data_IF_655675564001
#
_entry.id   IF_655675564001
#
_cell.length_a   1.000
_cell.length_b   1.000
_cell.length_c   1.000
_cell.angle_alpha   90.00
_cell.angle_beta   90.00
_cell.angle_gamma   90.00
#
_symmetry.space_group_name_H-M   'P 1'
#
loop_
_entity.id
_entity.type
_entity.pdbx_description
1 polymer ?
#
# COMPACT_ATOMS: atom_id res chain seq x y z
N UNK A 1 25.38 63.02 38.01
CA UNK A 1 25.15 62.16 36.94
C UNK A 1 25.16 60.75 37.23
N UNK A 2 25.92 60.40 38.27
CA UNK A 2 25.83 58.58 38.14
C UNK A 2 24.59 58.34 38.31
N UNK A 3 23.38 58.66 39.35
CA UNK A 3 22.28 58.25 40.09
C UNK A 3 21.37 58.05 38.87
N UNK A 4 21.30 59.14 37.93
CA UNK A 4 20.49 59.22 37.01
C UNK A 4 20.79 57.90 36.01
N UNK A 5 22.02 57.23 35.67
CA UNK A 5 21.98 56.20 35.12
C UNK A 5 21.82 54.99 35.55
N UNK A 6 21.81 54.60 36.97
CA UNK A 6 21.69 53.91 37.70
C UNK A 6 19.82 53.62 37.37
N UNK A 7 18.83 54.45 37.71
CA UNK A 7 17.95 54.87 37.62
C UNK A 7 17.42 54.32 35.93
N UNK A 8 17.66 55.24 34.87
CA UNK A 8 17.50 54.43 33.69
C UNK A 8 17.63 52.86 33.48
N UNK A 9 18.76 52.50 34.01
CA UNK A 9 19.16 51.07 34.10
C UNK A 9 18.48 50.16 34.16
N UNK A 10 17.94 50.23 35.55
CA UNK A 10 16.98 49.68 36.19
C UNK A 10 15.29 49.78 35.88
N UNK A 11 15.05 51.02 35.25
CA UNK A 11 14.24 50.81 34.70
C UNK A 11 13.93 49.96 32.92
N UNK A 12 14.43 50.44 32.44
CA UNK A 12 15.13 49.86 31.24
C UNK A 12 15.25 47.74 31.54
N UNK A 13 15.54 47.57 32.72
CA UNK A 13 15.80 46.37 32.67
C UNK A 13 14.19 45.37 33.45
N UNK A 14 13.28 46.41 34.20
CA UNK A 14 11.97 46.18 34.17
C UNK A 14 11.40 46.08 32.87
N UNK A 15 11.22 47.05 32.09
CA UNK A 15 10.70 46.91 30.85
C UNK A 15 11.00 45.82 30.13
N UNK A 16 12.00 45.19 29.97
CA UNK A 16 12.53 44.53 29.12
C UNK A 16 12.04 42.57 29.89
N UNK A 17 12.03 42.86 31.43
CA UNK A 17 11.47 41.40 32.19
C UNK A 17 10.00 41.43 32.22
N UNK A 18 9.25 42.61 31.92
CA UNK A 18 7.90 43.03 31.41
C UNK A 18 7.37 42.53 30.34
N UNK A 19 8.50 43.14 29.18
CA UNK A 19 8.03 42.91 28.02
C UNK A 19 8.14 40.89 27.67
N UNK A 20 9.24 40.57 28.71
CA UNK A 20 9.72 39.05 28.53
C UNK A 20 8.25 38.35 28.80
N UNK A 21 8.24 38.84 30.21
CA UNK A 21 6.50 37.70 30.71
C UNK A 21 5.30 38.25 30.07
N UNK A 22 5.18 39.26 28.79
CA UNK A 22 4.25 39.69 28.03
C UNK A 22 4.01 38.50 26.84
N UNK A 23 5.69 39.07 26.45
CA UNK A 23 5.91 37.74 25.24
C UNK A 23 5.41 36.12 25.45
N UNK A 24 6.33 35.99 27.11
CA UNK A 24 5.90 34.17 26.93
C UNK A 24 4.45 34.33 27.88
N UNK A 25 3.40 34.99 28.04
CA UNK A 25 2.23 34.96 28.41
C UNK A 25 0.77 35.30 27.49
N UNK A 26 1.86 36.19 25.98
CA UNK A 26 0.77 36.63 24.88
C UNK A 26 1.04 36.15 23.66
N UNK A 27 2.10 35.01 24.05
CA UNK A 27 2.07 34.27 22.36
C UNK A 27 1.23 33.72 22.52
N UNK A 28 0.58 33.77 21.00
CA UNK A 28 -0.55 32.97 20.92
C UNK A 28 -0.40 31.59 20.82
N UNK A 29 -0.78 30.39 21.26
CA UNK A 29 -0.74 29.15 21.66
C UNK A 29 -1.04 28.15 20.58
N UNK A 30 0.48 27.64 20.20
CA UNK A 30 0.96 27.20 19.41
C UNK A 30 1.04 25.54 19.30
N UNK A 31 0.94 25.16 17.77
CA UNK A 31 0.46 23.77 18.02
C UNK A 31 2.04 22.97 18.46
N UNK A 32 1.96 21.56 19.32
CA UNK A 32 2.66 21.13 19.72
C UNK A 32 2.78 19.77 19.38
N UNK A 33 1.35 19.25 19.10
CA UNK A 33 1.32 17.72 18.91
C UNK A 33 -0.18 18.03 17.58
N UNK A 34 0.11 16.95 17.34
CA UNK A 34 -1.21 16.48 16.19
C UNK A 34 -1.67 15.05 16.74
N UNK A 35 -3.09 14.82 17.32
CA UNK A 35 -3.49 13.38 17.54
C UNK A 35 -4.59 13.25 16.52
N UNK A 36 -4.53 12.03 15.64
CA UNK A 36 -5.47 11.82 14.93
C UNK A 36 -6.11 10.57 15.49
N UNK A 37 -7.34 10.52 15.41
CA UNK A 37 -8.07 8.86 16.03
C UNK A 37 -8.52 8.13 14.57
N UNK A 38 -8.11 7.50 14.32
CA UNK A 38 -8.40 6.74 13.09
C UNK A 38 -10.15 5.64 13.26
N UNK A 39 -11.05 6.68 12.82
CA UNK A 39 -12.08 5.67 12.77
C UNK A 39 -12.57 5.97 11.43
N UNK A 40 -13.97 5.79 11.00
CA UNK A 40 -14.43 6.35 10.09
C UNK A 40 -15.60 7.75 10.70
N UNK A 41 -15.62 8.35 10.35
CA UNK A 41 -14.57 9.54 10.06
C UNK A 41 -13.36 9.56 10.97
N UNK A 42 -12.84 10.04 9.95
CA UNK A 42 -11.17 10.60 10.87
C UNK A 42 -11.57 11.68 11.54
N UNK A 43 -10.33 11.87 12.74
CA UNK A 43 -10.65 12.72 13.73
C UNK A 43 -9.06 13.64 13.90
N UNK A 44 -8.71 14.78 13.74
CA UNK A 44 -7.41 15.08 13.94
C UNK A 44 -7.63 16.53 14.91
N UNK A 45 -6.87 16.22 15.66
CA UNK A 45 -7.03 16.82 16.91
C UNK A 45 -5.58 17.90 16.98
N UNK A 46 -5.47 19.35 16.76
CA UNK A 46 -4.54 20.05 17.03
C UNK A 46 -4.14 20.26 18.10
N UNK A 47 -3.43 19.91 19.12
CA UNK A 47 -2.85 20.00 20.68
C UNK A 47 -1.65 21.14 21.38
N UNK A 48 -2.05 22.55 22.04
CA UNK A 48 -0.96 22.84 22.40
C UNK A 48 0.09 22.44 23.64
N UNK A 49 1.28 22.71 23.98
CA UNK A 49 1.96 22.63 24.83
C UNK A 49 1.82 21.68 26.23
N UNK A 50 0.38 22.72 26.34
CA UNK A 50 -0.32 22.71 27.69
C UNK A 50 -1.52 20.94 27.27
N UNK A 51 -1.48 20.59 26.52
CA UNK A 51 -2.39 19.08 25.96
C UNK A 51 -3.96 19.18 26.14
N UNK A 52 -4.18 21.14 25.19
CA UNK A 52 -5.15 21.82 25.15
C UNK A 52 -5.62 21.40 23.90
N UNK A 53 -6.33 21.26 23.03
CA UNK A 53 -7.01 21.49 21.84
C UNK A 53 -7.11 22.44 21.10
N UNK A 54 -6.90 23.16 20.22
CA UNK A 54 -6.21 24.47 19.39
C UNK A 54 -7.53 24.14 18.02
N UNK A 55 -7.45 23.21 17.67
CA UNK A 55 -8.64 22.77 16.61
C UNK A 55 -8.75 21.60 17.13
N UNK A 56 -9.78 20.96 16.11
CA UNK A 56 -10.66 20.04 15.63
C UNK A 56 -10.96 19.81 14.11
N UNK A 57 -10.37 18.72 13.23
CA UNK A 57 -10.90 18.66 11.98
C UNK A 57 -11.54 17.00 11.91
N UNK A 58 -12.43 16.91 11.10
CA UNK A 58 -12.83 15.67 10.37
C UNK A 58 -13.19 15.71 9.21
N UNK A 59 -12.41 14.35 8.81
CA UNK A 59 -12.16 13.65 7.80
C UNK A 59 -12.77 12.60 7.42
N UNK A 60 -12.99 12.16 6.32
CA UNK A 60 -13.73 10.85 5.51
C UNK A 60 -15.33 11.32 4.63
N UNK A 61 -15.82 9.87 4.18
CA UNK A 61 -17.02 9.87 3.57
C UNK A 61 -18.32 10.25 4.65
N UNK A 62 -18.14 10.31 5.64
CA UNK A 62 -18.93 10.09 6.76
C UNK A 62 -18.96 11.42 7.77
N UNK A 63 -18.02 12.14 7.31
CA UNK A 63 -18.03 13.32 8.15
C UNK A 63 -19.45 14.02 8.81
N UNK A 64 -20.19 13.58 9.39
CA UNK A 64 -21.10 13.01 10.26
C UNK A 64 -20.94 14.86 10.80
N UNK A 65 -22.56 15.86 10.03
CA UNK A 65 -22.42 17.19 11.04
C UNK A 65 -21.99 17.04 12.47
N UNK A 66 -22.79 16.46 13.19
CA UNK A 66 -22.70 16.14 14.87
C UNK A 66 -21.06 16.01 15.22
N UNK A 67 -20.48 15.77 14.68
CA UNK A 67 -19.34 16.01 14.78
C UNK A 67 -18.58 16.74 14.98
N UNK A 68 -19.17 17.75 13.54
CA UNK A 68 -18.20 19.44 13.26
C UNK A 68 -18.74 20.06 14.64
N UNK A 69 -20.00 19.98 15.41
CA UNK A 69 -20.80 20.58 16.18
C UNK A 69 -20.06 20.33 17.57
N UNK A 70 -19.03 19.47 18.15
CA UNK A 70 -18.14 19.38 18.95
C UNK A 70 -17.66 20.58 19.37
N UNK A 71 -17.71 21.37 20.30
CA UNK A 71 -17.21 22.06 21.05
C UNK A 71 -15.80 21.29 21.83
N UNK A 72 -14.86 21.44 20.90
CA UNK A 72 -13.85 20.07 21.52
C UNK A 72 -12.23 21.62 21.79
N UNK A 73 -12.72 22.86 21.23
CA UNK A 73 -11.13 23.80 21.35
C UNK A 73 -11.17 23.89 23.05
N UNK A 74 -10.19 24.57 23.68
CA UNK A 74 -9.58 24.71 24.99
C UNK A 74 -10.05 23.48 26.16
N UNK A 75 -10.54 22.27 25.24
CA UNK A 75 -11.00 21.03 26.44
C UNK A 75 -8.96 20.39 26.43
N UNK A 76 -8.64 19.79 27.68
CA UNK A 76 -7.98 18.71 27.88
C UNK A 76 -7.97 17.38 26.73
N UNK A 77 -6.60 16.77 26.15
CA UNK A 77 -6.90 15.63 25.11
C UNK A 77 -8.18 14.61 25.75
N UNK A 78 -8.14 14.15 27.15
CA UNK A 78 -8.92 13.40 27.82
C UNK A 78 -10.68 13.76 27.68
N UNK A 79 -10.49 15.10 27.50
CA UNK A 79 -11.78 15.52 27.84
C UNK A 79 -12.89 15.70 26.57
N UNK A 80 -11.69 15.98 25.71
CA UNK A 80 -12.03 16.30 23.91
C UNK A 80 -12.40 14.95 23.58
N UNK A 81 -11.68 13.88 23.98
CA UNK A 81 -11.37 12.11 23.90
C UNK A 81 -12.50 11.30 24.27
N UNK A 82 -13.18 11.92 25.61
CA UNK A 82 -14.49 11.63 25.62
C UNK A 82 -15.72 12.25 25.32
N UNK A 83 -15.55 13.14 24.85
CA UNK A 83 -16.91 13.97 23.88
C UNK A 83 -16.59 12.99 22.36
N UNK A 84 -15.58 12.89 21.92
CA UNK A 84 -15.40 11.89 20.56
C UNK A 84 -16.37 11.09 20.77
N UNK A 85 -15.39 10.04 21.38
CA UNK A 85 -16.27 8.79 22.00
C UNK A 85 -17.32 8.97 22.10
N UNK A 86 -18.18 9.59 23.02
CA UNK A 86 -19.93 9.35 23.40
C UNK A 86 -20.38 10.12 22.17
N UNK A 87 -20.01 10.78 21.38
CA UNK A 87 -20.53 11.30 19.82
C UNK A 87 -20.09 9.60 18.70
N UNK A 88 -19.15 9.38 18.97
CA UNK A 88 -18.69 8.24 17.64
C UNK A 88 -19.56 7.18 18.25
N UNK A 89 -19.78 6.59 19.40
CA UNK A 89 -20.62 5.59 20.15
C UNK A 89 -22.20 5.63 19.33
N UNK A 90 -22.79 6.97 19.86
CA UNK A 90 -23.73 7.58 19.63
C UNK A 90 -24.35 7.19 17.85
N UNK A 91 -23.50 7.33 17.39
CA UNK A 91 -23.19 7.29 15.51
C UNK A 91 -23.57 5.99 15.22
N UNK A 92 -23.29 4.90 16.28
CA UNK A 92 -22.32 3.36 16.03
C UNK A 92 -21.19 3.60 14.80
N UNK A 93 -20.17 4.29 15.16
CA UNK A 93 -19.41 4.27 14.37
C UNK A 93 -18.17 3.80 15.41
N UNK A 94 -18.04 3.52 16.59
CA UNK A 94 -17.14 3.07 17.45
C UNK A 94 -17.68 2.06 17.96
N UNK A 95 -17.44 1.20 17.72
CA UNK A 95 -18.43 -0.20 18.07
C UNK A 95 -17.01 -1.40 19.25
N UNK A 96 -17.33 -2.13 19.75
CA UNK A 96 -16.32 -3.31 20.52
C UNK A 96 -15.23 -3.90 20.01
N UNK A 97 -15.67 -4.15 18.53
CA UNK A 97 -15.05 -5.34 17.67
C UNK A 97 -14.57 -4.32 16.42
N UNK A 98 -14.62 -3.10 16.55
CA UNK A 98 -13.52 -2.59 15.60
C UNK A 98 -12.52 -1.98 16.58
N UNK A 99 -11.21 -1.80 15.31
CA UNK A 99 -10.17 -1.74 15.57
C UNK A 99 -9.85 -0.17 15.50
N UNK A 100 -9.49 1.00 16.81
CA UNK A 100 -9.21 1.66 16.44
C UNK A 100 -7.80 2.45 16.66
N UNK A 101 -6.87 2.77 15.40
CA UNK A 101 -5.73 3.41 15.91
C UNK A 101 -5.57 4.92 16.04
N UNK A 102 -4.58 5.71 16.75
CA UNK A 102 -4.74 6.68 17.59
C UNK A 102 -2.69 6.88 16.56
N UNK A 103 -3.11 7.86 16.10
CA UNK A 103 -2.06 8.20 15.62
C UNK A 103 -1.23 9.94 16.63
N UNK A 104 -0.10 9.94 16.85
CA UNK A 104 0.28 10.85 17.22
C UNK A 104 1.67 11.43 16.61
N UNK A 105 1.59 13.11 16.08
CA UNK A 105 2.30 13.64 15.15
C UNK A 105 3.21 14.60 16.12
N UNK A 106 4.49 14.81 16.59
CA UNK A 106 5.21 16.12 17.02
C UNK A 106 4.70 17.44 15.91
N UNK A 107 4.93 18.36 16.93
CA UNK A 107 4.61 19.40 15.93
C UNK A 107 5.70 20.59 16.46
N UNK A 108 6.53 20.83 15.24
CA UNK A 108 7.91 22.51 15.26
C UNK A 108 9.04 21.65 16.81
N UNK A 109 9.45 20.48 16.43
CA UNK A 109 10.20 20.11 17.47
C UNK A 109 9.96 19.55 18.86
N UNK A 110 8.73 19.20 18.74
CA UNK A 110 8.05 19.07 20.11
C UNK A 110 8.66 17.79 20.66
N UNK A 111 8.87 17.67 22.16
CA UNK A 111 9.83 16.79 22.72
C UNK A 111 8.57 15.38 22.97
N UNK A 112 9.89 14.55 22.22
CA UNK A 112 8.92 13.05 22.21
C UNK A 112 8.56 12.28 23.11
N UNK A 113 9.40 12.75 24.57
CA UNK A 113 8.69 11.85 26.16
C UNK A 113 7.40 12.88 26.46
N UNK A 114 7.06 14.01 26.31
CA UNK A 114 5.40 14.76 26.18
C UNK A 114 4.36 13.94 25.31
N UNK A 115 5.41 14.11 23.99
CA UNK A 115 4.52 13.44 22.90
C UNK A 115 3.78 12.03 22.97
N UNK A 116 4.70 11.31 23.75
CA UNK A 116 4.51 9.46 23.92
C UNK A 116 3.31 9.16 25.06
N UNK A 117 3.65 10.90 25.77
CA UNK A 117 2.22 10.88 27.12
C UNK A 117 1.29 10.90 26.38
N UNK A 118 1.14 12.10 25.45
CA UNK A 118 -0.33 12.13 24.91
C UNK A 118 -0.73 11.49 24.26
N UNK A 119 -0.41 10.48 23.84
CA UNK A 119 -0.66 8.63 22.72
C UNK A 119 -0.41 7.77 24.07
N UNK A 120 0.07 7.70 25.13
CA UNK A 120 -0.41 6.85 26.38
C UNK A 120 -1.86 7.15 27.44
N UNK A 121 -2.10 8.55 27.14
CA UNK A 121 -2.96 9.06 27.52
C UNK A 121 -4.07 8.65 27.12
N UNK A 122 -3.93 9.53 25.62
CA UNK A 122 -5.44 9.18 24.90
C UNK A 122 -5.71 7.56 24.49
N UNK A 123 -4.83 6.50 24.13
CA UNK A 123 -4.90 5.32 23.76
C UNK A 123 -5.33 4.72 25.44
N UNK A 124 -5.07 4.68 26.74
CA UNK A 124 -5.30 4.46 28.17
C UNK A 124 -7.06 4.73 28.50
N UNK A 125 -7.21 6.07 27.92
CA UNK A 125 -8.94 6.78 27.46
C UNK A 125 -9.78 6.06 26.66
N UNK A 126 -9.81 5.79 25.51
CA UNK A 126 -10.53 5.29 24.71
C UNK A 126 -10.19 3.72 25.28
N UNK A 127 -9.17 3.09 25.53
CA UNK A 127 -9.55 1.12 26.14
C UNK A 127 -10.54 0.89 26.97
N UNK A 128 -10.48 2.39 28.33
CA UNK A 128 -10.95 2.67 29.16
C UNK A 128 -12.70 2.33 28.89
N UNK A 129 -12.85 3.82 28.47
CA UNK A 129 -14.11 4.00 27.65
C UNK A 129 -14.85 3.00 26.77
N UNK A 130 -14.03 2.12 25.99
CA UNK A 130 -14.18 1.04 25.23
C UNK A 130 -14.72 -0.05 25.95
N UNK A 131 -13.65 -0.52 27.27
CA UNK A 131 -14.35 -1.48 28.00
C UNK A 131 -15.33 -1.40 28.78
N UNK A 132 -15.82 0.04 29.05
CA UNK A 132 -16.83 0.10 29.81
C UNK A 132 -18.06 0.23 29.15
N UNK A 133 -18.11 0.02 27.70
CA UNK A 133 -19.50 -0.33 27.09
C UNK A 133 -19.55 -1.56 26.93
N UNK A 134 -18.76 -2.62 26.42
CA UNK A 134 -18.50 -3.85 25.43
C UNK A 134 -18.60 -4.80 26.46
N UNK A 135 -17.67 -4.91 27.67
CA UNK A 135 -16.78 -6.01 28.65
C UNK A 135 -15.73 -6.70 27.67
N UNK A 136 -15.82 -6.41 26.65
CA UNK A 136 -14.88 -7.04 26.16
C UNK A 136 -13.40 -6.13 26.04
N UNK A 137 -12.05 -6.64 25.75
CA UNK A 137 -11.07 -6.07 25.64
C UNK A 137 -10.76 -4.99 24.33
N UNK A 138 -10.75 -3.84 24.13
CA UNK A 138 -11.10 -3.26 22.99
C UNK A 138 -9.45 -3.24 21.86
N UNK A 139 -9.17 -3.20 20.75
CA UNK A 139 -8.32 -3.45 19.89
C UNK A 139 -8.23 -1.95 19.77
N UNK A 140 -7.55 -1.09 21.23
CA UNK A 140 -6.92 0.44 20.36
C UNK A 140 -5.11 0.21 20.64
N UNK A 141 -5.08 0.71 19.75
CA UNK A 141 -3.63 0.70 19.29
C UNK A 141 -2.98 2.28 19.20
N UNK A 142 -2.06 2.77 19.77
CA UNK A 142 -1.70 4.30 19.56
C UNK A 142 -0.46 3.66 18.45
N UNK A 143 0.36 4.78 17.89
CA UNK A 143 1.64 4.96 17.01
C UNK A 143 1.70 6.10 16.88
N UNK A 144 3.13 6.38 17.81
CA UNK A 144 3.84 7.80 16.98
C UNK A 144 4.40 7.63 15.96
N UNK A 145 3.95 8.90 15.51
CA UNK A 145 5.00 9.16 13.83
C UNK A 145 5.54 10.09 13.90
N UNK A 146 6.80 10.10 13.95
CA UNK A 146 7.76 11.22 13.48
C UNK A 146 7.91 12.30 12.44
N UNK A 147 8.23 13.56 12.51
CA UNK A 147 7.85 14.53 11.93
C UNK A 147 8.18 14.64 10.38
N UNK A 148 9.84 13.54 10.38
CA UNK A 148 10.20 13.27 8.93
C UNK A 148 9.02 12.73 8.34
N UNK A 149 8.66 11.27 8.72
CA UNK A 149 7.70 10.41 8.08
C UNK A 149 6.33 11.22 8.14
N UNK A 150 5.93 12.71 8.50
CA UNK A 150 4.73 13.41 8.49
C UNK A 150 4.61 13.94 7.17
N UNK A 151 6.20 15.01 6.85
CA UNK A 151 6.43 15.17 6.00
C UNK A 151 6.50 14.83 4.37
N UNK A 152 6.84 13.75 4.48
CA UNK A 152 6.81 12.54 3.87
C UNK A 152 5.51 12.29 3.43
N UNK A 153 4.59 11.89 4.47
CA UNK A 153 3.16 11.24 4.24
C UNK A 153 2.30 12.23 3.11
N UNK A 154 2.74 13.75 3.78
CA UNK A 154 1.74 14.48 3.33
C UNK A 154 2.65 15.13 1.79
N UNK A 155 3.81 15.61 1.06
CA UNK A 155 4.18 14.95 0.09
C UNK A 155 4.01 14.22 -0.80
N UNK A 156 3.55 13.03 -0.50
CA UNK A 156 3.05 11.66 -1.44
C UNK A 156 1.44 12.00 -1.26
N UNK A 157 0.81 12.61 -0.55
CA UNK A 157 -0.71 12.35 -0.17
C UNK A 157 -1.57 11.72 0.29
N UNK A 158 -0.09 10.70 0.90
CA UNK A 158 -0.53 9.38 1.93
C UNK A 158 -1.24 9.41 3.56
N UNK A 159 -2.40 9.03 3.54
CA UNK A 159 -2.77 8.88 4.59
C UNK A 159 -1.83 8.49 6.17
N UNK A 160 -0.87 8.92 6.90
CA UNK A 160 -0.43 8.82 8.44
C UNK A 160 -0.63 7.50 8.64
N UNK A 161 -2.25 7.31 8.67
CA UNK A 161 -2.27 5.88 9.24
C UNK A 161 -2.14 4.73 8.09
N UNK A 162 -1.90 5.08 7.11
CA UNK A 162 -1.28 3.84 6.31
C UNK A 162 0.09 3.67 6.80
N UNK A 163 0.95 4.59 7.37
CA UNK A 163 2.21 4.18 7.79
C UNK A 163 2.38 3.31 9.04
N UNK A 164 0.96 4.39 10.15
CA UNK A 164 0.63 3.49 11.10
C UNK A 164 0.42 2.23 11.28
N UNK A 165 -0.51 1.47 10.50
CA UNK A 165 -0.53 0.14 10.01
C UNK A 165 0.81 -0.31 9.89
N UNK A 166 1.23 -0.37 8.95
CA UNK A 166 2.87 -0.93 8.51
C UNK A 166 3.62 -0.96 10.02
N UNK A 167 3.85 0.46 10.93
CA UNK A 167 5.09 0.20 12.03
C UNK A 167 4.06 -0.97 12.88
N UNK A 168 3.18 -0.68 13.03
CA UNK A 168 2.17 -2.10 14.08
C UNK A 168 2.60 -3.76 13.63
N UNK A 169 3.07 -3.85 11.80
CA UNK A 169 3.36 -4.95 11.16
C UNK A 169 4.98 -5.05 11.43
N UNK A 170 5.69 -4.26 12.37
CA UNK A 170 6.82 -4.43 12.29
C UNK A 170 8.10 -3.90 10.91
N UNK A 171 7.36 -3.07 9.96
CA UNK A 171 8.17 -2.33 9.17
C UNK A 171 8.18 -0.83 9.88
N UNK A 172 9.92 -0.60 10.23
CA UNK A 172 10.06 0.59 10.91
C UNK A 172 10.22 1.88 10.06
N UNK A 173 10.18 3.34 10.79
CA UNK A 173 10.19 4.26 10.08
C UNK A 173 11.46 4.33 8.79
N UNK A 174 12.29 3.50 9.46
CA UNK A 174 13.63 3.60 8.54
C UNK A 174 13.43 3.29 6.93
N UNK A 175 12.63 1.77 7.21
CA UNK A 175 12.28 0.95 5.78
C UNK A 175 11.44 2.26 5.46
N UNK A 176 10.27 2.74 5.56
CA UNK A 176 9.52 4.03 4.89
C UNK A 176 10.19 4.68 4.38
N UNK A 177 11.21 5.18 5.05
CA UNK A 177 12.09 6.57 4.92
C UNK A 177 13.21 5.66 3.23
N UNK A 178 13.25 4.04 3.46
CA UNK A 178 13.94 3.79 2.59
C UNK A 178 13.08 3.34 1.20
N UNK A 179 12.42 2.91 1.41
CA UNK A 179 10.90 2.59 0.17
C UNK A 179 10.73 4.01 -0.33
N UNK A 180 10.51 4.61 0.36
CA UNK A 180 10.31 6.19 -0.03
C UNK A 180 11.31 6.73 -0.98
N UNK A 181 12.53 6.41 -0.74
CA UNK A 181 13.56 6.99 -1.60
C UNK A 181 14.21 6.00 -2.39
N UNK A 182 13.40 5.17 -2.78
CA UNK A 182 13.28 4.36 -4.16
C UNK A 182 12.57 5.21 -4.97
N UNK A 183 11.02 5.93 -4.93
CA UNK A 183 10.92 6.85 -5.96
C UNK A 183 11.33 7.68 -6.28
N UNK A 184 12.39 8.82 -5.60
CA UNK A 184 13.09 9.75 -6.19
C UNK A 184 14.15 8.87 -6.98
N UNK A 185 15.08 7.88 -6.45
CA UNK A 185 16.32 6.90 -6.99
C UNK A 185 15.80 6.45 -8.18
N UNK A 186 14.82 5.85 -8.67
CA UNK A 186 13.96 5.04 -9.74
C UNK A 186 13.42 6.12 -10.66
N UNK A 187 13.11 7.26 -10.16
CA UNK A 187 12.58 8.02 -11.01
C UNK A 187 11.21 7.66 -11.15
N UNK A 188 10.18 6.65 -10.30
CA UNK A 188 8.91 6.76 -10.49
C UNK A 188 7.80 8.14 -10.34
N UNK A 189 6.86 7.58 -11.53
CA UNK A 189 5.78 8.71 -10.96
C UNK A 189 5.07 8.87 -9.89
N UNK A 190 5.26 10.22 -9.39
CA UNK A 190 5.32 10.25 -7.74
C UNK A 190 3.66 10.01 -7.26
N UNK A 191 2.58 10.00 -8.13
CA UNK A 191 0.76 9.87 -8.09
C UNK A 191 0.88 8.46 -7.94
N UNK A 192 1.37 7.91 -8.86
CA UNK A 192 1.14 6.68 -9.34
C UNK A 192 2.05 5.47 -8.32
N UNK A 193 3.01 6.23 -8.36
CA UNK A 193 3.80 5.75 -6.56
C UNK A 193 2.84 6.06 -5.01
N UNK A 194 2.43 7.05 -4.64
CA UNK A 194 1.52 7.09 -3.66
C UNK A 194 -0.22 6.66 -3.97
N UNK A 195 -0.33 5.97 -5.23
CA UNK A 195 -1.17 5.22 -5.12
C UNK A 195 -1.07 3.74 -4.64
N UNK A 196 0.10 3.31 -5.27
CA UNK A 196 0.69 1.79 -5.19
C UNK A 196 1.06 1.91 -3.47
N UNK A 197 1.65 2.82 -3.24
CA UNK A 197 2.66 2.63 -2.05
C UNK A 197 2.29 1.88 -0.72
N UNK A 198 1.24 1.83 -0.65
CA UNK A 198 0.51 0.80 0.18
C UNK A 198 0.61 -1.28 0.01
N UNK A 199 0.60 -0.89 -1.81
CA UNK A 199 1.10 -3.01 -1.97
C UNK A 199 2.23 -2.60 -2.14
N UNK A 200 3.30 -1.88 -2.57
CA UNK A 200 4.73 -1.66 -1.96
C UNK A 200 5.15 -2.05 -0.92
N UNK A 201 4.59 -1.12 -0.15
CA UNK A 201 5.33 -1.78 1.57
C UNK A 201 4.58 -2.70 2.12
N UNK A 202 3.41 -3.64 1.71
CA UNK A 202 2.61 -4.41 1.89
C UNK A 202 4.14 -5.53 1.37
N UNK A 203 4.32 -5.52 -0.26
CA UNK A 203 5.11 -6.20 -0.43
C UNK A 203 6.48 -6.56 -0.11
N UNK A 204 7.21 -5.68 0.60
CA UNK A 204 8.13 -5.25 1.99
C UNK A 204 7.93 -5.87 3.12
N UNK A 205 6.70 -5.98 3.71
CA UNK A 205 6.75 -6.79 4.37
C UNK A 205 6.55 -8.13 4.62
N UNK A 206 5.52 -8.61 3.66
CA UNK A 206 5.54 -9.96 3.22
C UNK A 206 7.08 -10.42 3.27
N UNK A 207 7.69 -10.15 2.22
CA UNK A 207 8.87 -10.51 2.07
C UNK A 207 9.93 -10.80 3.17
N UNK A 208 9.50 -9.75 4.13
CA UNK A 208 10.01 -9.88 5.42
C UNK A 208 8.99 -10.62 6.48
N UNK A 209 8.22 -11.31 6.33
CA UNK A 209 7.23 -12.46 6.90
C UNK A 209 7.69 -13.47 6.49
N UNK A 210 7.83 -14.07 5.28
CA UNK A 210 8.51 -14.86 4.32
C UNK A 210 10.27 -15.32 5.17
N UNK A 211 10.79 -14.26 5.58
CA UNK A 211 12.07 -14.12 6.33
C UNK A 211 13.27 -13.86 6.01
N UNK A 212 13.26 -13.14 4.39
CA UNK A 212 13.94 -12.23 3.82
C UNK A 212 14.95 -11.35 5.19
N UNK A 213 16.17 -10.99 4.95
CA UNK A 213 16.63 -9.90 5.49
C UNK A 213 16.21 -8.58 5.04
N UNK A 214 16.30 -7.86 6.46
CA UNK A 214 15.86 -6.73 5.54
C UNK A 214 16.58 -5.05 4.51
N UNK A 215 17.73 -5.97 4.38
CA UNK A 215 18.85 -5.17 3.29
C UNK A 215 18.11 -6.07 1.93
N UNK A 216 18.02 -6.86 2.29
CA UNK A 216 17.68 -8.39 1.00
C UNK A 216 16.22 -7.76 0.19
N UNK A 217 15.06 -8.11 1.00
CA UNK A 217 14.19 -7.44 1.05
C UNK A 217 14.06 -6.10 0.23
N UNK A 218 14.56 -5.28 0.84
CA UNK A 218 14.71 -3.80 0.07
C UNK A 218 15.16 -3.95 -1.24
N UNK A 219 16.49 -4.97 -1.18
CA UNK A 219 17.09 -4.60 -2.48
C UNK A 219 16.40 -5.22 -3.98
N UNK A 220 15.59 -6.46 -3.80
CA UNK A 220 14.57 -7.36 -3.97
C UNK A 220 13.72 -6.27 -4.80
N UNK A 221 12.63 -5.52 -3.98
CA UNK A 221 11.72 -4.37 -3.82
C UNK A 221 12.27 -3.52 -5.04
N UNK A 222 13.47 -3.14 -4.73
CA UNK A 222 14.10 -2.19 -5.67
C UNK A 222 13.68 -2.41 -7.41
N UNK A 223 14.61 -3.74 -7.22
CA UNK A 223 14.98 -4.26 -8.67
C UNK A 223 13.82 -4.52 -9.40
N UNK A 224 12.51 -5.15 -8.20
CA UNK A 224 11.13 -5.47 -8.85
C UNK A 224 10.35 -3.93 -9.80
N UNK A 225 10.25 -2.94 -8.64
CA UNK A 225 9.81 -1.71 -8.89
C UNK A 225 10.73 -1.61 -10.31
N UNK A 226 11.77 -1.69 -10.67
CA UNK A 226 12.82 -1.41 -11.66
C UNK A 226 12.30 -1.81 -13.28
N UNK A 227 11.69 -2.76 -12.99
CA UNK A 227 11.02 -3.88 -13.77
C UNK A 227 9.93 -3.53 -13.99
N UNK A 228 8.98 -3.41 -13.29
CA UNK A 228 7.94 -2.63 -13.30
C UNK A 228 7.47 -1.25 -12.95
N UNK A 229 7.95 -0.15 -14.00
CA UNK A 229 7.80 1.07 -13.67
C UNK A 229 6.51 1.88 -13.66
N UNK A 230 5.12 0.93 -14.14
CA UNK A 230 4.17 1.29 -13.97
C UNK A 230 3.09 0.57 -12.45
N UNK A 231 4.55 -0.07 -11.75
CA UNK A 231 3.42 -0.18 -10.70
C UNK A 231 2.59 -1.72 -10.15
N UNK A 232 2.20 -2.13 -11.39
CA UNK A 232 1.15 -2.99 -12.16
C UNK A 232 1.62 -4.33 -11.44
N UNK A 233 2.45 -4.59 -11.47
CA UNK A 233 2.93 -5.93 -11.39
C UNK A 233 3.26 -6.17 -10.24
N UNK A 234 4.26 -5.38 -9.48
CA UNK A 234 5.28 -5.32 -8.60
C UNK A 234 4.58 -6.43 -7.26
N UNK A 235 3.50 -6.71 -7.31
CA UNK A 235 3.01 -7.65 -5.73
C UNK A 235 3.35 -8.95 -6.72
N UNK A 236 3.47 -9.32 -7.90
CA UNK A 236 3.25 -10.63 -8.17
C UNK A 236 4.59 -11.41 -8.64
N UNK A 237 5.31 -10.01 -8.77
CA UNK A 237 6.91 -10.08 -8.81
C UNK A 237 6.83 -10.31 -7.50
N UNK A 238 7.01 -10.13 -6.52
CA UNK A 238 7.40 -10.36 -5.23
C UNK A 238 6.69 -11.61 -4.63
N UNK A 239 5.42 -11.87 -5.24
CA UNK A 239 4.99 -13.06 -4.24
C UNK A 239 5.92 -13.95 -5.54
N UNK A 240 6.01 -14.09 -6.30
CA UNK A 240 6.78 -15.06 -6.94
C UNK A 240 8.36 -15.13 -6.51
N UNK A 241 9.07 -14.03 -5.42
CA UNK A 241 10.56 -13.84 -5.19
C UNK A 241 9.75 -14.63 -3.40
N UNK A 242 8.96 -14.25 -3.65
CA UNK A 242 8.51 -15.47 -1.81
C UNK A 242 8.60 -16.63 -1.95
N UNK A 243 8.41 -17.18 -2.79
CA UNK A 243 8.23 -18.62 -3.47
C UNK A 243 8.91 -19.54 -4.05
N UNK A 244 10.24 -18.38 -4.35
CA UNK A 244 11.21 -18.84 -4.70
C UNK A 244 12.25 -18.89 -3.62
N UNK A 245 12.29 -18.21 -2.54
CA UNK A 245 12.76 -17.98 -1.62
C UNK A 245 12.60 -19.39 -0.20
N UNK A 246 11.23 -19.43 -0.27
CA UNK A 246 10.32 -20.75 0.58
C UNK A 246 10.98 -22.01 -0.04
N UNK A 247 10.84 -22.01 -1.50
CA UNK A 247 11.76 -23.38 -2.17
C UNK A 247 13.28 -23.46 -1.81
N UNK A 248 14.10 -22.34 -1.20
CA UNK A 248 15.30 -22.80 -0.57
C UNK A 248 16.07 -21.64 -1.69
N UNK A 249 15.93 -20.99 -2.90
CA UNK A 249 16.46 -20.52 -3.54
C UNK A 249 17.04 -19.04 -3.05
N UNK A 250 18.18 -19.41 -3.46
CA UNK A 250 19.37 -17.91 -2.57
C UNK A 250 19.01 -16.41 -2.91
N UNK A 251 18.75 -15.50 -2.60
CA UNK A 251 18.72 -14.39 -3.17
C UNK A 251 19.54 -13.58 -4.36
N UNK A 252 20.61 -14.77 -4.53
CA UNK A 252 21.21 -14.07 -5.75
C UNK A 252 20.78 -14.79 -7.10
N UNK A 253 20.01 -15.86 -6.66
CA UNK A 253 18.85 -16.59 -7.71
C UNK A 253 17.84 -15.91 -7.81
N UNK A 254 17.64 -15.63 -6.94
CA UNK A 254 16.30 -14.23 -7.23
C UNK A 254 16.73 -13.38 -7.60
N UNK A 255 17.79 -11.95 -7.30
CA UNK A 255 18.12 -11.45 -8.29
C UNK A 255 18.53 -11.52 -9.56
N UNK A 256 18.70 -12.58 -10.01
CA UNK A 256 18.97 -13.21 -11.33
C UNK A 256 18.14 -13.39 -12.01
N UNK A 257 17.30 -14.06 -11.43
CA UNK A 257 15.55 -13.76 -12.10
C UNK A 257 15.07 -13.03 -12.46
N UNK A 258 15.56 -11.77 -11.74
CA UNK A 258 14.93 -10.30 -12.10
C UNK A 258 15.51 -9.92 -13.20
N UNK A 259 16.93 -10.05 -13.19
CA UNK A 259 17.96 -9.88 -14.43
C UNK A 259 17.49 -10.44 -15.65
N UNK A 260 17.02 -11.70 -15.37
CA UNK A 260 16.53 -12.54 -16.91
C UNK A 260 15.24 -11.80 -17.30
N UNK A 261 14.91 -11.37 -16.60
CA UNK A 261 13.29 -10.62 -17.04
C UNK A 261 13.52 -9.36 -17.76
N UNK A 262 14.62 -8.79 -17.61
CA UNK A 262 14.85 -7.22 -17.59
C UNK A 262 16.03 -7.20 -19.14
N UNK A 263 16.33 -8.09 -19.16
CA UNK A 263 17.09 -8.49 -20.30
C UNK A 263 15.89 -8.85 -21.90
N UNK A 264 15.12 -9.44 -20.82
CA UNK A 264 14.11 -10.06 -21.74
C UNK A 264 13.43 -8.46 -22.72
N UNK A 265 13.16 -7.85 -21.68
CA UNK A 265 12.51 -6.07 -22.07
C UNK A 265 11.22 -7.03 -22.67
N UNK A 266 10.58 -7.17 -21.84
CA UNK A 266 8.99 -8.11 -21.57
C UNK A 266 7.87 -6.64 -21.95
N UNK A 267 6.97 -6.98 -22.33
CA UNK A 267 5.54 -6.19 -22.58
C UNK A 267 5.01 -5.64 -20.90
N UNK A 268 4.55 -5.09 -20.32
CA UNK A 268 3.85 -5.13 -19.09
C UNK A 268 2.69 -6.13 -18.86
N UNK A 269 2.00 -6.31 -19.98
CA UNK A 269 1.16 -7.56 -20.47
C UNK A 269 1.70 -9.20 -19.92
N UNK A 270 2.93 -9.34 -20.57
CA UNK A 270 3.62 -10.32 -20.61
C UNK A 270 4.24 -10.62 -19.53
N UNK A 271 5.28 -9.33 -18.75
CA UNK A 271 5.78 -9.23 -17.18
C UNK A 271 4.78 -10.27 -16.77
N UNK A 272 3.39 -9.75 -16.40
CA UNK A 272 2.48 -11.16 -15.31
C UNK A 272 2.90 -12.24 -15.48
N UNK A 273 2.53 -12.82 -16.70
CA UNK A 273 2.47 -14.15 -17.22
C UNK A 273 3.24 -14.64 -16.97
N UNK A 274 4.69 -14.38 -17.61
CA UNK A 274 5.68 -15.06 -17.75
C UNK A 274 6.42 -14.77 -16.82
N UNK A 275 6.65 -13.75 -15.69
CA UNK A 275 7.20 -14.00 -14.39
C UNK A 275 6.47 -15.13 -13.46
N UNK A 276 5.27 -15.32 -13.54
CA UNK A 276 4.51 -16.80 -13.00
C UNK A 276 5.11 -18.07 -13.18
N UNK A 277 5.06 -17.74 -14.73
CA UNK A 277 5.69 -18.88 -15.62
C UNK A 277 7.28 -19.87 -15.39
N UNK A 278 7.76 -18.03 -14.96
CA UNK A 278 9.58 -18.67 -15.04
C UNK A 278 9.95 -18.85 -13.43
N UNK A 279 9.55 -17.95 -12.61
CA UNK A 279 9.36 -18.36 -11.10
C UNK A 279 9.19 -19.59 -10.80
N UNK A 280 8.22 -20.37 -11.52
CA UNK A 280 7.68 -21.57 -10.83
C UNK A 280 8.68 -22.66 -11.49
N UNK A 281 9.26 -22.21 -12.97
CA UNK A 281 10.24 -23.49 -13.46
C UNK A 281 11.42 -23.41 -12.97
N UNK A 282 11.95 -22.17 -12.41
CA UNK A 282 13.16 -22.18 -11.36
C UNK A 282 13.21 -22.70 -10.00
N UNK A 283 11.85 -23.03 -9.53
CA UNK A 283 11.53 -23.77 -8.61
C UNK A 283 11.56 -25.17 -8.60
N UNK A 284 10.68 -25.83 -9.95
CA UNK A 284 10.70 -26.43 -10.09
C UNK A 284 12.24 -27.47 -10.45
N UNK A 285 12.98 -26.78 -11.40
CA UNK A 285 14.25 -27.13 -11.22
C UNK A 285 15.33 -27.34 -10.39
N UNK A 286 14.68 -26.82 -9.19
CA UNK A 286 16.34 -26.09 -7.93
C UNK A 286 15.14 -27.56 -7.18
N UNK A 287 14.31 -27.85 -7.20
CA UNK A 287 13.41 -28.93 -6.40
C UNK A 287 13.96 -30.42 -6.43
N UNK A 288 14.31 -30.28 -7.91
CA UNK A 288 14.70 -31.35 -9.14
C UNK A 288 16.36 -31.66 -8.45
N UNK A 289 16.91 -30.72 -7.85
CA UNK A 289 18.56 -30.14 -8.22
C UNK A 289 19.15 -30.01 -8.97
N UNK A 290 18.86 -29.32 -10.13
CA UNK A 290 19.36 -28.47 -11.21
C UNK A 290 19.58 -27.28 -10.12
N UNK A 291 20.99 -27.04 -10.45
CA UNK A 291 21.95 -25.73 -9.95
C UNK A 291 21.23 -24.63 -10.56
N UNK A 292 21.11 -23.54 -9.74
CA UNK A 292 20.40 -22.35 -10.27
C UNK A 292 20.92 -21.99 -11.72
N UNK A 293 22.43 -21.38 -11.51
CA UNK A 293 22.71 -21.22 -12.77
C UNK A 293 22.69 -21.87 -13.83
N UNK A 294 22.14 -23.02 -14.11
CA UNK A 294 22.26 -23.88 -15.30
C UNK A 294 20.55 -23.42 -15.73
N UNK A 295 19.62 -23.77 -14.67
CA UNK A 295 18.23 -23.37 -14.67
C UNK A 295 18.32 -22.22 -15.33
N UNK A 296 18.96 -20.90 -15.11
CA UNK A 296 18.71 -20.33 -15.20
C UNK A 296 18.97 -19.46 -16.91
N UNK A 297 20.22 -20.44 -16.85
CA UNK A 297 21.12 -20.61 -18.51
C UNK A 297 19.81 -21.27 -19.40
N UNK A 298 19.32 -22.43 -18.76
CA UNK A 298 18.21 -23.14 -19.49
C UNK A 298 16.84 -22.18 -19.95
N UNK A 299 16.55 -21.31 -18.78
CA UNK A 299 15.87 -20.75 -19.34
C UNK A 299 15.79 -19.59 -20.17
N UNK A 300 16.96 -18.83 -20.16
CA UNK A 300 17.51 -17.59 -20.91
C UNK A 300 17.81 -18.27 -22.06
N UNK A 301 18.07 -19.42 -22.89
CA UNK A 301 17.79 -19.85 -24.06
C UNK A 301 16.58 -20.32 -24.33
N UNK A 302 15.84 -20.77 -23.96
CA UNK A 302 14.10 -21.30 -23.98
C UNK A 302 13.36 -19.90 -24.66
N UNK A 303 13.79 -18.73 -23.83
CA UNK A 303 13.12 -17.81 -23.79
C UNK A 303 13.70 -16.54 -25.21
N UNK A 304 14.85 -17.05 -25.57
CA UNK A 304 15.85 -16.60 -26.86
C UNK A 304 14.98 -17.23 -28.14
N UNK A 305 15.19 -18.58 -27.94
CA UNK A 305 13.85 -19.47 -28.84
C UNK A 305 12.91 -19.01 -29.08
N UNK A 306 11.60 -19.30 -27.95
CA UNK A 306 10.27 -18.58 -28.01
C UNK A 306 10.46 -17.26 -26.96
N UNK A 307 10.46 -16.60 -27.78
CA UNK A 307 9.72 -15.17 -26.81
C UNK A 307 8.39 -14.51 -25.98
N UNK A 308 7.75 -15.73 -26.59
CA UNK A 308 6.28 -15.80 -26.11
C UNK A 308 6.16 -17.07 -24.94
N UNK A 309 7.20 -17.80 -24.62
CA UNK A 309 7.57 -18.24 -23.41
C UNK A 309 6.26 -18.98 -23.55
N UNK A 310 5.66 -19.96 -24.48
CA UNK A 310 4.69 -20.93 -24.51
C UNK A 310 5.13 -22.18 -24.16
N UNK A 311 6.46 -22.65 -24.66
CA UNK A 311 6.90 -23.27 -25.21
C UNK A 311 7.91 -23.72 -23.73
N UNK A 312 8.41 -22.42 -22.39
CA UNK A 312 9.07 -22.75 -21.29
C UNK A 312 8.94 -24.32 -21.10
N UNK A 313 7.46 -24.14 -20.39
CA UNK A 313 6.91 -25.65 -19.40
C UNK A 313 7.45 -26.73 -20.02
N UNK A 314 7.16 -26.81 -21.75
CA UNK A 314 8.24 -28.00 -22.50
C UNK A 314 9.27 -28.27 -22.40
N UNK A 315 10.44 -27.30 -22.18
CA UNK A 315 12.24 -27.20 -22.13
C UNK A 315 12.18 -27.71 -20.82
N UNK A 316 11.33 -27.12 -19.50
CA UNK A 316 11.33 -27.32 -17.81
C UNK A 316 11.27 -29.03 -17.97
N UNK A 317 10.05 -29.23 -18.52
CA UNK A 317 9.85 -30.72 -18.05
C UNK A 317 10.78 -31.78 -18.76
N UNK A 318 11.40 -31.41 -20.30
CA UNK A 318 12.25 -32.36 -20.78
C UNK A 318 13.69 -32.03 -19.88
N UNK A 319 13.92 -31.17 -19.18
CA UNK A 319 15.26 -30.98 -18.52
C UNK A 319 15.17 -31.72 -17.42
N UNK A 320 14.16 -31.64 -16.37
CA UNK A 320 13.38 -32.96 -15.12
C UNK A 320 13.10 -33.91 -15.47
N UNK A 321 13.09 -34.02 -16.80
CA UNK A 321 12.99 -35.75 -17.37
C UNK A 321 14.19 -36.23 -17.33
N UNK A 322 15.14 -35.74 -18.00
CA UNK A 322 16.23 -36.09 -18.62
C UNK A 322 17.03 -36.28 -16.91
N UNK A 323 17.32 -35.07 -15.98
CA UNK A 323 17.56 -35.49 -14.86
C UNK A 323 17.58 -36.60 -13.84
N UNK A 324 15.95 -36.64 -13.85
CA UNK A 324 15.10 -37.69 -13.14
C UNK A 324 15.44 -39.28 -13.79
N UNK A 325 16.25 -39.84 -15.38
CA UNK A 325 16.61 -40.40 -16.10
C UNK A 325 18.19 -40.77 -15.78
N UNK A 326 18.51 -39.86 -14.85
CA UNK A 326 20.40 -39.96 -14.52
C UNK A 326 21.51 -39.25 -15.21
N UNK A 327 20.66 -38.20 -16.29
CA UNK A 327 21.51 -37.11 -16.77
C UNK A 327 21.86 -36.13 -15.96
N UNK A 328 23.36 -35.62 -15.68
CA UNK A 328 23.92 -34.26 -15.24
C UNK A 328 22.95 -33.47 -15.82
N UNK A 329 22.36 -32.29 -15.13
CA UNK A 329 21.79 -31.10 -15.13
C UNK A 329 22.53 -30.57 -16.62
N UNK A 330 24.22 -30.08 -16.40
CA UNK A 330 24.76 -29.97 -17.91
C UNK A 330 24.50 -30.64 -18.97
N UNK A 331 24.56 -32.19 -18.90
CA UNK A 331 24.11 -33.39 -20.22
C UNK A 331 22.82 -33.08 -20.07
N UNK A 332 21.85 -32.25 -19.62
CA UNK A 332 20.38 -32.36 -19.85
C UNK A 332 20.67 -31.01 -20.74
N UNK A 333 20.80 -30.04 -20.05
CA UNK A 333 20.58 -28.98 -20.96
C UNK A 333 21.66 -29.01 -22.25
N UNK A 334 23.06 -29.60 -22.94
CA UNK A 334 23.13 -29.09 -23.58
C UNK A 334 22.52 -30.21 -24.63
N UNK A 335 21.94 -31.50 -24.13
CA UNK A 335 21.03 -32.09 -25.11
C UNK A 335 19.93 -31.42 -25.51
N UNK A 336 19.29 -30.19 -24.46
CA UNK A 336 18.03 -29.59 -25.06
C UNK A 336 18.72 -28.55 -26.12
N UNK A 337 19.80 -27.41 -25.40
CA UNK A 337 20.55 -26.74 -26.36
C UNK A 337 20.60 -27.14 -28.11
N UNK A 338 20.84 -28.35 -27.78
CA UNK A 338 21.18 -29.38 -29.39
C UNK A 338 19.70 -29.47 -30.02
N UNK A 339 18.78 -29.67 -29.28
CA UNK A 339 17.37 -30.01 -29.69
C UNK A 339 16.88 -28.67 -30.06
N UNK A 340 16.51 -27.97 -29.85
CA UNK A 340 16.38 -26.26 -29.57
C UNK A 340 17.07 -25.99 -31.07
N UNK A 341 18.47 -25.75 -31.37
CA UNK A 341 19.10 -25.65 -32.13
C UNK A 341 18.87 -26.42 -33.72
N UNK A 342 18.58 -27.37 -33.28
CA UNK A 342 18.58 -28.15 -34.20
C UNK A 342 16.50 -28.04 -34.81
N UNK A 343 15.53 -28.12 -33.94
CA UNK A 343 13.63 -27.19 -33.98
C UNK A 343 13.66 -26.66 -33.09
N UNK A 344 13.70 -25.50 -33.91
CA UNK A 344 13.48 -24.03 -32.65
C UNK A 344 12.05 -24.21 -32.94
N UNK A 345 11.17 -24.61 -32.90
CA UNK A 345 9.45 -25.07 -32.97
C UNK A 345 9.29 -26.01 -32.17
N UNK A 346 10.46 -26.76 -31.23
CA UNK A 346 10.15 -27.78 -30.04
C UNK A 346 9.09 -28.91 -30.18
N UNK A 347 8.68 -28.80 -31.43
CA UNK A 347 7.28 -29.74 -31.45
C UNK A 347 7.64 -31.75 -31.53
N UNK A 348 9.30 -31.61 -32.21
CA UNK A 348 10.06 -32.86 -31.92
C UNK A 348 10.64 -33.08 -31.03
N UNK A 349 10.55 -32.20 -29.68
CA UNK A 349 11.65 -32.38 -28.48
C UNK A 349 11.79 -33.33 -27.73
N UNK A 350 10.66 -33.92 -27.82
CA UNK A 350 10.69 -35.15 -26.60
C UNK A 350 11.12 -36.40 -27.37
N UNK A 351 11.10 -36.64 -29.04
CA UNK A 351 11.15 -37.31 -30.10
C UNK A 351 13.18 -37.51 -30.07
N UNK A 352 13.71 -36.17 -29.87
CA UNK A 352 14.83 -35.86 -30.14
C UNK A 352 15.58 -36.01 -29.18
N UNK A 353 15.07 -35.69 -28.19
CA UNK A 353 15.97 -36.39 -26.47
C UNK A 353 15.66 -37.71 -26.16
N UNK A 354 14.83 -38.66 -26.79
CA UNK A 354 14.60 -39.79 -26.32
C UNK A 354 13.15 -39.99 -25.23
N UNK A 355 12.86 -38.90 -25.27
CA UNK A 355 12.02 -38.94 -24.02
C UNK A 355 10.17 -39.49 -24.37
N UNK A 356 9.80 -40.12 -23.76
CA UNK A 356 8.43 -41.19 -24.39
C UNK A 356 7.52 -39.91 -24.82
N UNK A 357 6.81 -40.11 -26.17
CA UNK A 357 5.93 -39.29 -26.78
C UNK A 357 4.29 -39.45 -25.66
N UNK A 358 4.54 -38.67 -24.97
CA UNK A 358 2.96 -38.92 -24.40
C UNK A 358 2.68 -38.06 -23.37
N UNK A 359 2.92 -36.55 -23.00
CA UNK A 359 2.96 -35.55 -22.44
C UNK A 359 1.78 -35.06 -23.63
N UNK A 360 0.65 -35.47 -23.44
CA UNK A 360 -0.22 -34.54 -23.96
C UNK A 360 -0.36 -33.24 -22.96
N UNK A 361 -0.16 -32.05 -23.77
CA UNK A 361 -0.42 -30.97 -23.44
C UNK A 361 -2.42 -31.30 -22.88
N UNK A 362 -2.33 -31.05 -21.45
CA UNK A 362 -4.04 -30.92 -21.64
C UNK A 362 -4.31 -28.77 -21.79
N UNK A 363 -4.57 -29.08 -23.14
CA UNK A 363 -5.05 -27.31 -23.76
C UNK A 363 -6.77 -27.48 -22.89
N UNK A 364 -6.55 -27.26 -22.12
CA UNK A 364 -7.72 -26.65 -21.31
C UNK A 364 -8.45 -25.33 -22.13
N UNK A 365 -8.48 -25.32 -23.26
CA UNK A 365 -9.20 -24.30 -23.97
C UNK A 365 -10.88 -24.77 -24.38
N UNK A 366 -11.69 -24.60 -23.85
CA UNK A 366 -13.14 -24.65 -24.12
C UNK A 366 -13.78 -24.74 -24.91
N UNK A 367 -14.38 -26.26 -25.26
CA UNK A 367 -16.24 -26.17 -26.39
C UNK A 367 -16.88 -27.30 -26.08
N UNK A 368 -18.38 -27.28 -25.34
CA UNK A 368 -19.29 -27.85 -25.75
C UNK A 368 -19.31 -28.66 -26.33
N UNK A 369 -19.92 -30.12 -25.65
CA UNK A 369 -21.10 -30.25 -26.19
C UNK A 369 -21.74 -31.63 -25.31
N UNK A 370 -23.01 -31.59 -24.43
CA UNK A 370 -23.90 -32.33 -24.53
C UNK A 370 -23.97 -33.75 -24.21
N UNK A 371 -24.85 -34.56 -23.21
CA UNK A 371 -25.80 -35.96 -23.40
C UNK A 371 -25.24 -37.01 -22.32
N UNK A 372 -25.65 -36.79 -21.31
CA UNK A 372 -26.78 -37.60 -20.61
C UNK A 372 -26.96 -39.40 -21.36
N UNK A 373 -25.97 -40.13 -20.38
CA UNK A 373 -26.59 -41.17 -20.11
C UNK A 373 -26.02 -42.33 -19.42
N UNK A 374 -26.32 -42.75 -17.67
CA UNK A 374 -26.97 -44.13 -17.24
C UNK A 374 -26.13 -44.31 -16.60
N UNK A 375 -26.27 -43.89 -15.43
CA UNK A 375 -26.05 -46.02 -14.24
C UNK A 375 -25.50 -46.88 -14.35
N UNK A 376 -24.97 -47.10 -12.96
CA UNK A 376 -23.89 -48.17 -12.33
C UNK A 376 -23.64 -48.19 -11.12
N UNK A 377 -24.24 -47.93 -10.27
CA UNK A 377 -24.78 -48.40 -8.83
C UNK A 377 -23.35 -49.29 -8.13
N UNK A 378 -23.38 -48.92 -7.08
CA UNK A 378 -22.75 -49.45 -5.61
C UNK A 378 -22.81 -48.49 -4.66
N UNK A 379 -23.43 -49.05 -3.35
CA UNK A 379 -23.65 -48.42 -2.22
C UNK A 379 -22.74 -49.10 -1.24
N UNK A 380 -22.11 -48.15 -0.16
CA UNK A 380 -22.18 -49.01 1.07
C UNK A 380 -20.86 -48.41 1.61
N UNK A 381 -20.94 -46.81 2.47
CA UNK A 381 -21.16 -47.44 4.25
C UNK A 381 -19.61 -47.01 4.52
N UNK A 382 -19.04 -45.69 5.34
CA UNK A 382 -18.33 -45.37 5.62
C UNK A 382 -18.76 -43.87 6.79
N UNK A 383 -18.97 -44.14 7.78
CA UNK A 383 -19.49 -42.75 8.49
C UNK A 383 -18.29 -42.76 9.78
N UNK A 384 -18.14 -41.21 9.88
CA UNK A 384 -17.19 -40.71 10.47
C UNK A 384 -17.24 -39.11 10.14
N UNK A 385 -17.79 -38.29 10.53
CA UNK A 385 -18.25 -37.36 12.01
C UNK A 385 -16.47 -37.51 12.31
N UNK A 386 -16.13 -36.22 11.73
CA UNK A 386 -15.27 -35.22 12.96
C UNK A 386 -15.54 -33.97 11.93
N UNK A 387 -16.47 -32.79 12.18
CA UNK A 387 -16.46 -31.36 12.38
C UNK A 387 -15.33 -30.67 13.07
N UNK A 388 -15.19 -29.46 12.87
CA UNK A 388 -15.19 -28.14 12.57
C UNK A 388 -14.24 -27.88 12.64
N UNK A 389 -14.11 -26.24 11.77
CA UNK A 389 -13.74 -24.87 11.40
C UNK A 389 -12.35 -24.69 10.01
N UNK A 390 -13.75 -24.71 9.45
CA UNK A 390 -12.91 -24.04 8.26
C UNK A 390 -13.12 -22.42 8.77
N UNK A 391 -11.94 -22.28 8.89
CA UNK A 391 -11.88 -20.69 8.92
C UNK A 391 -12.28 -19.49 7.23
N UNK A 392 -13.32 -19.25 7.40
CA UNK A 392 -13.58 -18.53 5.66
C UNK A 392 -12.52 -17.21 5.77
N UNK A 393 -11.54 -17.28 4.61
CA UNK A 393 -10.95 -16.31 3.94
C UNK A 393 -12.14 -15.64 3.26
N UNK A 394 -12.56 -14.38 3.72
CA UNK A 394 -13.27 -13.36 3.18
C UNK A 394 -11.88 -12.50 2.01
N UNK A 395 -12.01 -12.62 1.08
CA UNK A 395 -11.37 -12.31 0.03
C UNK A 395 -12.74 -11.37 -0.50
N UNK A 396 -12.31 -10.02 0.34
CA UNK A 396 -13.06 -8.64 -0.20
C UNK A 396 -12.68 -8.25 -1.85
N UNK A 397 -13.78 -8.73 -2.63
CA UNK A 397 -14.35 -8.47 -4.12
C UNK A 397 -14.62 -7.04 -3.77
N UNK A 398 -13.42 -6.21 -4.38
CA UNK A 398 -13.58 -4.79 -5.43
C UNK A 398 -13.47 -5.20 -6.87
N UNK A 399 -13.97 -5.91 -7.39
CA UNK A 399 -15.11 -5.49 -8.79
C UNK A 399 -16.21 -4.61 -8.99
N UNK A 400 -16.13 -3.50 -9.09
CA UNK A 400 -17.27 -2.56 -9.69
C UNK A 400 -16.65 -0.97 -10.08
N UNK A 401 -16.32 -0.66 -11.50
CA UNK A 401 -16.92 -0.92 -12.69
C UNK A 401 -16.53 -0.03 -13.53
N UNK A 402 -16.32 -1.04 -14.67
CA UNK A 402 -16.14 -0.46 -16.02
C UNK A 402 -17.97 -0.15 -16.30
N UNK A 403 -17.85 1.06 -16.60
CA UNK A 403 -19.38 1.72 -17.12
C UNK A 403 -19.39 3.36 -17.58
N UNK A 404 -19.02 3.72 -18.92
CA UNK A 404 -19.32 4.72 -19.44
C UNK A 404 -18.53 5.06 -20.50
N UNK A 405 -19.19 4.14 -22.20
CA UNK A 405 -18.80 4.65 -23.27
C UNK A 405 -20.11 5.18 -23.34
N UNK A 406 -20.04 6.20 -23.68
CA UNK A 406 -21.45 7.06 -24.75
C UNK A 406 -20.40 7.50 -26.02
N UNK A 407 -20.34 6.84 -26.56
CA UNK A 407 -20.37 7.36 -28.27
C UNK A 407 -21.95 8.80 -28.48
N UNK A 408 -20.99 9.70 -28.85
CA UNK A 408 -21.76 10.47 -29.57
C UNK A 408 -20.87 11.36 -30.43
N UNK A 409 -20.63 11.19 -31.78
CA UNK A 409 -20.07 11.18 -33.16
C UNK A 409 -21.52 12.25 -33.32
N UNK A 410 -21.56 13.87 -33.32
CA UNK A 410 -21.93 14.18 -34.27
C UNK A 410 -21.22 15.45 -34.95
N UNK A 411 -21.13 15.98 -36.27
CA UNK A 411 -20.35 16.76 -36.65
C UNK A 411 -21.65 17.96 -36.74
N UNK A 412 -21.28 19.24 -36.55
CA UNK A 412 -21.93 20.40 -37.62
C UNK A 412 -20.88 21.81 -38.01
N UNK A 413 -20.84 22.11 -38.60
CA UNK A 413 -19.97 23.05 -39.39
C UNK A 413 -21.28 24.17 -39.08
N UNK A 414 -21.06 25.40 -39.06
CA UNK A 414 -21.30 26.17 -39.83
C UNK A 414 -21.07 27.56 -38.89
N UNK A 415 -20.23 28.36 -39.94
CA UNK A 415 -20.31 30.10 -40.28
C UNK A 415 -21.07 30.59 -39.32
N UNK A 416 -20.21 32.03 -39.48
CA UNK A 416 -20.31 33.25 -39.27
C UNK A 416 -21.57 33.90 -39.18
N UNK A 417 -22.01 35.16 -38.16
CA UNK A 417 -22.47 36.27 -38.45
C UNK A 417 -21.79 37.11 -37.63
N UNK A 418 -21.10 38.75 -38.34
CA UNK A 418 -21.20 39.90 -37.66
C UNK A 418 -22.54 40.24 -37.11
N UNK A 419 -22.86 40.86 -36.00
CA UNK A 419 -22.62 42.51 -36.22
C UNK A 419 -23.26 43.42 -35.17
N UNK A 420 -22.56 44.51 -34.95
CA UNK A 420 -22.89 45.55 -34.46
C UNK A 420 -23.79 46.11 -32.72
N UNK A 421 -22.82 46.68 -32.63
CA UNK A 421 -23.26 48.34 -32.02
C UNK A 421 -24.90 48.25 -30.98
N UNK A 422 -25.00 48.69 -30.03
CA UNK A 422 -25.45 50.05 -29.43
C UNK A 422 -25.62 49.92 -28.03
N UNK A 423 -24.54 51.06 -27.84
CA UNK A 423 -25.40 52.38 -26.61
C UNK A 423 -25.88 52.15 -25.34
N UNK A 424 -25.58 52.54 -24.42
CA UNK A 424 -25.94 53.59 -23.09
C UNK A 424 -27.34 53.61 -22.72
N UNK A 425 -27.59 54.07 -21.83
CA UNK A 425 -27.56 55.12 -20.94
C UNK A 425 -27.73 54.63 -19.11
N UNK A 426 -26.92 56.05 -18.93
CA UNK A 426 -27.75 56.64 -17.07
C UNK A 426 -28.90 56.45 -17.13
N UNK A 427 -28.54 56.56 -15.48
CA UNK A 427 -29.88 57.07 -14.73
C UNK A 427 -29.74 56.84 -13.18
N UNK A 428 -29.75 58.44 -12.90
CA UNK A 428 -29.69 58.21 -11.63
C UNK A 428 -30.91 58.26 -10.52
N UNK A 429 -30.58 58.52 -9.16
CA UNK A 429 -31.46 59.15 -7.58
C UNK A 429 -32.36 58.04 -7.89
N UNK A 430 -32.04 58.06 -5.93
CA UNK A 430 -32.34 57.68 -4.65
C UNK A 430 -34.04 58.39 -4.73
N UNK A 431 -34.39 58.39 -3.39
CA UNK A 431 -34.41 58.29 -2.22
C UNK A 431 -35.13 57.77 -1.02
N UNK A 432 -34.61 57.55 -0.22
CA UNK A 432 -34.65 57.50 1.68
C UNK A 432 -36.24 57.04 2.16
N UNK A 433 -36.30 56.23 2.48
CA UNK A 433 -37.60 56.04 3.80
C UNK A 433 -37.16 55.90 5.45
N UNK A 434 -37.74 56.35 5.94
CA UNK A 434 -37.62 56.39 7.50
C UNK A 434 -39.10 55.83 7.70
N UNK A 435 -39.14 54.51 8.73
CA UNK A 435 -40.04 54.12 9.53
C UNK A 435 -39.95 53.50 10.63
N UNK A 436 -40.33 53.55 11.28
CA UNK A 436 -40.54 53.78 12.94
C UNK A 436 -42.10 53.56 13.34
N UNK A 437 -42.26 52.34 13.98
CA UNK A 437 -43.49 51.94 14.71
C UNK A 437 -44.12 50.45 14.64
N UNK A 438 -44.30 49.96 15.71
CA UNK A 438 -44.30 49.72 16.93
C UNK A 438 -43.71 49.26 17.66
#
# INVERSE_FOLDING_TARGET
>A
MLKSRAAKLTALTLVAALLFAGYTTYSAPRAFAELTVQVNPEIVLTLDQHQKVLAARFTGLLAHPTLGDLALVNLSVGEALDKVNAALTVLGLLTPDREVLIVVNPVGGANSEKVQGIAAAAEEKLKTHLKQQANLPPAVTSVLVSTPLTEVAQQLSIPLSSFARFLRKGVTEANLTAIMALQDGLKLDAAAFAQEFNKVVKSFADMREAGLPEDTALALLSESLQLDGALKNVYHLVSGLIDMHEAGLSPSDMSAALELHRDLKLSPSLLRRESDSLFSSLIDMHEVGVPSAVALSTLQAAMLADPSLKEIDTIVSALIDLVDKGATAEVALASINTAISADPTLKNLDGMLGLSPGRGRSDDDDDKNNENKGQGRRDKDDKSDDNDEDEEDQDDQDDQDDQDKDDNDDERDDKDKDKDDDDKSDNKNLPKGRGRGN
#
